data_IF_072269190813
#
_entry.id   IF_072269190813
#
_cell.length_a   1.000
_cell.length_b   1.000
_cell.length_c   1.000
_cell.angle_alpha   90.00
_cell.angle_beta   90.00
_cell.angle_gamma   90.00
#
_symmetry.space_group_name_H-M   'P 1'
#
loop_
_entity.id
_entity.type
_entity.pdbx_description
1 polymer ?
#
# COMPACT_ATOMS: atom_id res chain seq x y z
N UNK A 1 5.12 14.39 4.00
CA UNK A 1 3.97 14.33 4.98
C UNK A 1 3.89 15.60 5.46
N UNK A 2 2.52 15.94 5.43
CA UNK A 2 2.23 17.41 5.76
C UNK A 2 2.28 17.36 7.32
N UNK A 3 2.66 18.27 7.89
CA UNK A 3 2.09 18.18 9.73
C UNK A 3 1.15 19.36 9.69
N UNK A 4 0.07 19.60 10.50
CA UNK A 4 -0.46 20.67 11.34
C UNK A 4 -0.90 20.45 12.83
N UNK A 5 0.02 20.58 12.99
CA UNK A 5 -0.68 20.77 14.82
C UNK A 5 -0.28 18.91 15.43
N UNK A 6 -1.37 18.70 15.98
CA UNK A 6 -1.51 17.66 15.82
C UNK A 6 -2.71 16.47 14.48
N UNK A 7 -2.31 17.19 13.67
CA UNK A 7 -2.94 16.52 12.17
C UNK A 7 -1.59 16.20 11.53
N UNK A 8 -2.06 15.21 10.61
CA UNK A 8 -1.17 15.04 9.47
C UNK A 8 -1.46 14.72 8.26
N UNK A 9 -1.10 14.58 7.09
CA UNK A 9 -1.87 14.33 5.53
C UNK A 9 -0.14 13.54 5.14
N UNK A 10 -0.18 11.90 4.43
CA UNK A 10 0.38 11.51 3.89
C UNK A 10 -0.16 11.04 2.65
N UNK A 11 1.02 11.04 1.71
CA UNK A 11 0.90 9.65 0.70
C UNK A 11 1.64 8.55 0.67
N UNK A 12 1.23 7.15 0.38
CA UNK A 12 2.37 6.24 1.10
C UNK A 12 2.37 5.15 -0.57
N UNK A 13 3.35 4.98 -1.57
CA UNK A 13 3.14 3.95 -1.87
C UNK A 13 3.51 2.25 -1.43
N UNK A 14 3.04 1.66 -2.21
CA UNK A 14 2.46 0.20 -1.90
C UNK A 14 3.01 -0.24 -2.93
N UNK A 15 3.22 -1.86 -2.83
CA UNK A 15 3.11 -2.82 -3.23
C UNK A 15 2.42 -4.44 -2.84
N UNK A 16 0.88 -4.28 -3.00
CA UNK A 16 0.06 -4.92 -2.39
C UNK A 16 0.67 -6.44 -3.25
N UNK A 17 0.95 -7.83 -2.26
CA UNK A 17 0.91 -9.05 -3.01
C UNK A 17 -0.16 -9.65 -2.59
N UNK A 18 -0.55 -10.24 -3.00
CA UNK A 18 -1.95 -11.36 -2.84
C UNK A 18 -1.12 -12.92 -2.49
N UNK A 19 -1.85 -13.12 -1.25
CA UNK A 19 -1.35 -14.24 -0.66
C UNK A 19 -1.35 -15.64 -1.32
N UNK A 20 -2.34 -15.87 -2.26
CA UNK A 20 -2.28 -17.43 -2.90
C UNK A 20 -1.73 -17.38 -4.16
N UNK A 21 -1.76 -15.86 -4.91
CA UNK A 21 -1.49 -16.25 -6.43
C UNK A 21 -0.24 -15.70 -6.94
N UNK A 22 0.23 -14.68 -6.03
CA UNK A 22 1.48 -13.67 -5.87
C UNK A 22 1.13 -12.36 -6.80
N UNK A 23 0.18 -12.03 -6.97
CA UNK A 23 -0.48 -11.22 -7.68
C UNK A 23 -0.30 -9.56 -7.18
N UNK A 24 0.61 -9.12 -8.09
CA UNK A 24 1.19 -7.87 -7.61
C UNK A 24 -0.06 -6.85 -8.27
N UNK A 25 -0.04 -5.65 -7.12
CA UNK A 25 -0.50 -4.23 -7.57
C UNK A 25 -0.26 -3.22 -6.76
N UNK A 26 0.38 -2.48 -7.81
CA UNK A 26 0.83 -1.01 -7.39
C UNK A 26 -0.39 0.06 -7.24
N UNK A 27 -0.30 0.35 -5.63
CA UNK A 27 -0.83 1.80 -5.05
C UNK A 27 -0.35 2.61 -4.11
N UNK A 28 -0.91 3.54 -3.64
CA UNK A 28 -1.02 4.11 -2.85
C UNK A 28 -1.82 4.52 -1.50
N UNK A 29 -1.32 4.91 -0.50
CA UNK A 29 -2.19 5.06 0.51
C UNK A 29 -2.31 6.68 0.91
N UNK A 30 -3.49 7.39 0.64
CA UNK A 30 -3.73 8.32 1.31
C UNK A 30 -4.25 8.72 2.27
N UNK A 31 -3.45 8.62 3.94
CA UNK A 31 -3.64 8.82 4.99
C UNK A 31 -4.18 10.29 5.65
N UNK A 32 -4.97 10.31 6.47
CA UNK A 32 -4.63 11.44 7.61
C UNK A 32 -4.64 11.27 9.02
N UNK A 33 -4.14 11.85 9.86
CA UNK A 33 -3.22 11.09 11.11
C UNK A 33 -3.85 12.20 11.83
N UNK A 34 -3.76 11.52 13.39
CA UNK A 34 -4.06 12.30 14.37
C UNK A 34 -2.99 11.95 15.82
N UNK A 35 -2.48 13.30 16.55
CA UNK A 35 -1.47 12.88 17.62
C UNK A 35 -2.78 12.87 18.44
N UNK A 36 -2.31 11.19 19.43
CA UNK A 36 -2.63 11.15 21.11
C UNK A 36 -1.41 10.85 21.71
N UNK A 37 -2.26 11.26 22.75
CA UNK A 37 -1.66 11.12 24.48
C UNK A 37 0.09 9.48 23.83
N UNK A 38 -0.93 8.84 22.88
CA UNK A 38 0.13 7.44 22.93
C UNK A 38 0.49 7.39 21.98
N UNK A 39 0.77 8.97 20.68
CA UNK A 39 1.55 9.05 19.66
C UNK A 39 0.56 8.89 18.65
N UNK A 40 1.38 9.03 17.21
CA UNK A 40 0.41 9.02 15.79
C UNK A 40 -0.46 7.89 16.12
N UNK A 41 -1.98 8.51 15.43
CA UNK A 41 -2.93 7.15 14.84
C UNK A 41 -3.59 7.79 13.42
N UNK A 42 -3.76 6.65 12.90
CA UNK A 42 -4.32 6.95 11.56
C UNK A 42 -6.14 7.13 12.31
N UNK A 43 -6.09 8.34 11.56
CA UNK A 43 -7.70 8.84 11.48
C UNK A 43 -8.49 8.33 10.49
N UNK A 44 -8.09 8.02 9.00
CA UNK A 44 -8.41 7.81 7.99
C UNK A 44 -7.10 7.02 6.60
N UNK A 45 -7.76 6.20 6.16
CA UNK A 45 -7.18 5.82 4.93
C UNK A 45 -7.92 4.84 4.15
N UNK A 46 -7.14 5.70 3.11
CA UNK A 46 -8.17 5.52 1.88
C UNK A 46 -6.78 5.12 0.78
N UNK A 47 -6.75 3.70 -0.10
CA UNK A 47 -6.30 3.53 -0.65
C UNK A 47 -6.24 3.02 -2.39
N UNK A 48 -5.48 3.90 -2.86
CA UNK A 48 -5.92 3.89 -4.24
C UNK A 48 -4.76 2.16 -4.86
N UNK A 49 -5.80 1.80 -6.31
CA UNK A 49 -4.70 1.14 -6.90
C UNK A 49 -4.19 1.79 -8.49
N UNK A 50 -2.95 2.13 -8.88
CA UNK A 50 -3.08 3.13 -9.92
C UNK A 50 -3.46 2.36 -10.85
N UNK A 51 -3.38 1.25 -11.51
CA UNK A 51 -4.44 0.36 -12.37
C UNK A 51 -6.07 0.37 -12.42
N UNK A 52 -6.37 1.65 -13.56
CA UNK A 52 -7.44 1.87 -13.64
C UNK A 52 -8.80 0.73 -13.67
N UNK A 53 -8.15 -0.44 -14.38
CA UNK A 53 -8.97 -2.03 -14.46
C UNK A 53 -8.71 -2.99 -12.91
N UNK A 54 -8.04 -2.36 -11.91
CA UNK A 54 -7.45 -2.90 -10.91
C UNK A 54 -6.62 -4.04 -11.05
N UNK A 55 -6.34 -4.63 -12.47
CA UNK A 55 -5.64 -5.86 -13.42
C UNK A 55 -4.41 -6.37 -12.64
N UNK A 56 -3.79 -6.81 -12.35
CA UNK A 56 -2.22 -7.16 -11.86
C UNK A 56 -1.19 -7.25 -13.41
N UNK A 57 -0.43 -6.72 -12.96
CA UNK A 57 0.86 -6.33 -13.96
C UNK A 57 0.93 -7.55 -14.71
N UNK A 58 1.48 -7.51 -15.92
CA UNK A 58 0.91 -7.80 -17.06
C UNK A 58 2.56 -9.14 -17.08
N UNK A 59 2.97 -9.69 -16.46
CA UNK A 59 3.09 -11.41 -16.63
C UNK A 59 4.93 -11.74 -17.04
N UNK A 60 5.88 -11.51 -16.18
CA UNK A 60 6.65 -12.48 -15.53
C UNK A 60 6.25 -13.38 -14.39
N UNK A 61 6.38 -14.42 -14.10
CA UNK A 61 5.95 -14.94 -13.12
C UNK A 61 6.98 -14.07 -12.49
N UNK A 62 6.63 -13.85 -11.13
CA UNK A 62 7.74 -13.40 -10.21
C UNK A 62 8.12 -14.46 -9.13
N UNK A 63 7.44 -16.03 -9.73
CA UNK A 63 8.46 -16.75 -8.94
C UNK A 63 9.10 -17.90 -10.55
N UNK A 64 10.82 -17.59 -10.21
CA UNK A 64 10.87 -18.82 -10.49
C UNK A 64 11.02 -19.71 -10.24
N UNK A 65 10.53 -20.56 -10.82
CA UNK A 65 10.67 -22.24 -10.21
C UNK A 65 11.30 -22.47 -8.49
N UNK A 66 10.53 -23.05 -7.40
CA UNK A 66 10.92 -23.38 -6.31
C UNK A 66 12.12 -23.85 -6.78
N UNK A 67 13.46 -24.23 -6.07
CA UNK A 67 14.51 -24.87 -6.56
C UNK A 67 13.89 -26.64 -6.49
N UNK A 68 14.47 -27.04 -7.43
CA UNK A 68 14.26 -28.95 -7.34
C UNK A 68 15.46 -29.30 -6.41
N UNK A 69 15.47 -30.08 -5.30
CA UNK A 69 16.38 -30.56 -5.00
C UNK A 69 16.96 -31.32 -5.05
#
# INVERSE_FOLDING_TARGET
MELDGDAATGTQPLCFIEHATHDMRIGYYRDSYVRTADGWRLKTRAMTFIRRSGVHDSGRPHAVGRPAP
#
